data_IF_572312653667
#
_entry.id   IF_572312653667
#
_cell.length_a   1.000
_cell.length_b   1.000
_cell.length_c   1.000
_cell.angle_alpha   90.00
_cell.angle_beta   90.00
_cell.angle_gamma   90.00
#
_symmetry.space_group_name_H-M   'P 1'
#
loop_
_entity.id
_entity.type
_entity.pdbx_description
1 polymer ?
#
# COMPACT_ATOMS: atom_id res chain seq x y z
N UNK A 1 -0.18 -34.85 15.28
CA UNK A 1 -0.48 -33.62 15.28
C UNK A 1 1.03 -32.59 14.72
N UNK A 2 1.00 -32.37 14.00
CA UNK A 2 2.46 -31.20 13.48
C UNK A 2 1.70 -29.96 13.64
N UNK A 3 2.84 -29.44 13.78
CA UNK A 3 2.35 -27.75 13.51
C UNK A 3 3.15 -27.38 12.33
N UNK A 4 2.30 -26.52 11.06
CA UNK A 4 3.15 -25.77 10.21
C UNK A 4 4.15 -25.21 10.25
N UNK A 5 4.97 -25.10 9.55
CA UNK A 5 6.84 -24.01 9.88
C UNK A 5 6.38 -22.69 9.58
N UNK A 6 6.90 -21.55 9.17
CA UNK A 6 6.96 -19.95 9.33
C UNK A 6 6.12 -19.55 7.83
N UNK A 7 6.41 -20.69 6.48
CA UNK A 7 5.73 -20.21 5.62
C UNK A 7 4.49 -21.18 5.21
N UNK A 8 4.04 -21.90 6.29
CA UNK A 8 2.73 -22.18 6.11
C UNK A 8 2.58 -23.87 5.72
N UNK A 9 3.73 -24.37 5.68
CA UNK A 9 3.69 -26.02 5.17
C UNK A 9 4.03 -26.54 6.32
N UNK A 10 3.52 -27.79 6.12
CA UNK A 10 3.77 -29.21 7.06
C UNK A 10 3.58 -30.24 6.53
N UNK A 11 4.11 -31.05 7.39
CA UNK A 11 4.46 -32.60 7.05
C UNK A 11 4.04 -33.48 8.06
N UNK A 12 3.51 -34.24 7.40
CA UNK A 12 3.22 -35.66 8.13
C UNK A 12 3.39 -37.18 7.81
N UNK A 13 4.35 -38.24 8.87
CA UNK A 13 4.64 -38.85 8.23
C UNK A 13 3.83 -40.29 9.37
N UNK A 14 4.06 -41.68 8.72
CA UNK A 14 3.47 -42.64 9.76
C UNK A 14 2.29 -42.66 9.58
N UNK A 15 1.69 -42.05 9.11
CA UNK A 15 -0.18 -42.52 8.47
C UNK A 15 -0.30 -44.12 7.73
N UNK A 16 -1.24 -44.45 8.49
CA UNK A 16 -1.28 -45.84 8.39
C UNK A 16 -2.48 -45.80 7.02
N UNK A 17 -2.16 -46.39 5.64
CA UNK A 17 -3.26 -46.70 4.71
C UNK A 17 -4.77 -46.98 5.13
N UNK A 18 -5.29 -46.12 4.40
CA UNK A 18 -6.99 -45.72 4.38
C UNK A 18 -7.26 -44.49 4.76
N UNK A 19 -8.62 -44.28 5.33
CA UNK A 19 -9.10 -43.45 5.13
C UNK A 19 -9.01 -42.32 6.51
N UNK A 20 -8.55 -41.55 6.23
CA UNK A 20 -7.74 -40.04 6.73
C UNK A 20 -8.90 -39.08 6.57
N UNK A 21 -8.63 -38.51 7.83
CA UNK A 21 -9.20 -36.86 8.44
C UNK A 21 -8.40 -36.07 8.78
N UNK A 22 -7.81 -34.87 7.71
CA UNK A 22 -7.07 -34.29 8.46
C UNK A 22 -7.79 -32.47 8.76
N UNK A 23 -7.42 -31.85 9.49
CA UNK A 23 -8.37 -30.93 10.16
C UNK A 23 -7.12 -30.16 11.37
N UNK A 24 -7.29 -28.71 10.45
CA UNK A 24 -6.84 -27.79 11.22
C UNK A 24 -6.99 -26.93 12.07
N UNK A 25 -6.37 -26.09 13.08
CA UNK A 25 -7.13 -25.10 14.29
C UNK A 25 -5.88 -24.52 14.49
N UNK A 26 -6.16 -22.85 15.15
CA UNK A 26 -5.29 -21.99 15.25
C UNK A 26 -6.28 -21.04 16.15
N UNK A 27 -6.40 -21.15 17.60
CA UNK A 27 -7.15 -20.21 18.15
C UNK A 27 -7.22 -18.86 17.26
N UNK A 28 -8.38 -18.35 17.49
CA UNK A 28 -8.46 -17.01 16.27
C UNK A 28 -8.78 -17.25 14.94
N UNK A 29 -8.87 -18.27 14.91
CA UNK A 29 -8.81 -18.43 13.32
C UNK A 29 -9.98 -19.32 12.46
N UNK A 30 -10.85 -19.12 11.66
CA UNK A 30 -11.55 -20.01 11.33
C UNK A 30 -10.76 -20.55 9.88
N UNK A 31 -10.89 -22.27 9.56
CA UNK A 31 -10.36 -22.55 8.45
C UNK A 31 -11.39 -22.88 7.42
N UNK A 32 -11.43 -22.89 5.89
CA UNK A 32 -12.25 -23.65 4.98
C UNK A 32 -11.19 -24.30 4.24
N UNK A 33 -11.35 -26.01 3.97
CA UNK A 33 -12.53 -26.45 4.43
C UNK A 33 -12.08 -26.68 6.05
N UNK A 34 -12.98 -26.54 7.28
CA UNK A 34 -12.46 -26.76 8.34
C UNK A 34 -11.53 -28.48 8.55
N UNK A 35 -12.06 -29.74 7.50
CA UNK A 35 -11.27 -30.57 7.31
C UNK A 35 -11.11 -31.26 5.90
N UNK A 36 -10.37 -31.74 5.82
CA UNK A 36 -10.32 -32.99 4.44
C UNK A 36 -10.58 -34.36 4.43
N UNK A 37 -10.90 -35.01 4.42
CA UNK A 37 -10.92 -36.35 4.00
C UNK A 37 -10.39 -36.83 2.85
N UNK A 38 -9.35 -37.99 2.69
CA UNK A 38 -8.80 -38.62 1.88
C UNK A 38 -8.57 -40.20 2.05
N UNK A 39 -8.50 -40.38 0.71
CA UNK A 39 -7.30 -42.16 1.14
C UNK A 39 -6.12 -42.17 0.62
N UNK A 40 -5.52 -42.60 1.58
CA UNK A 40 -4.29 -42.36 1.86
C UNK A 40 -3.75 -43.70 1.54
N UNK A 41 -3.25 -43.94 0.43
CA UNK A 41 -2.64 -45.45 -0.18
C UNK A 41 -1.16 -45.32 -0.56
N UNK A 42 -0.84 -44.42 -0.76
CA UNK A 42 0.66 -43.94 -1.13
C UNK A 42 0.64 -42.13 -0.30
N UNK A 43 2.42 -41.88 -0.51
CA UNK A 43 2.78 -40.60 -0.11
C UNK A 43 1.23 -39.65 -0.96
N UNK A 44 1.11 -38.37 0.06
CA UNK A 44 -0.07 -37.81 -0.64
C UNK A 44 0.41 -36.39 -0.44
N UNK A 45 0.31 -34.93 -1.52
CA UNK A 45 0.85 -33.60 -1.41
C UNK A 45 -0.36 -32.80 -1.49
N UNK A 46 -0.32 -31.56 -1.73
CA UNK A 46 -1.20 -30.88 -1.87
C UNK A 46 -2.62 -30.83 -1.33
N UNK A 47 -2.75 -30.75 0.07
CA UNK A 47 -3.77 -30.34 0.74
C UNK A 47 -3.70 -29.01 1.67
N UNK A 48 -4.29 -28.40 0.65
CA UNK A 48 -4.80 -26.82 1.53
C UNK A 48 -5.57 -26.43 2.06
N UNK A 49 -5.86 -25.28 3.04
CA UNK A 49 -6.64 -25.10 4.08
C UNK A 49 -6.20 -23.20 3.63
N UNK A 50 -7.39 -22.23 3.24
CA UNK A 50 -7.52 -20.86 3.69
C UNK A 50 -7.90 -20.65 5.05
N UNK A 51 -7.60 -19.83 5.48
CA UNK A 51 -8.19 -19.14 6.78
C UNK A 51 -8.63 -17.84 6.75
N UNK A 52 -9.61 -17.33 7.85
CA UNK A 52 -9.69 -16.08 7.91
C UNK A 52 -9.37 -15.63 10.04
N UNK A 53 -8.98 -14.58 9.77
CA UNK A 53 -8.63 -14.39 11.26
C UNK A 53 -10.25 -13.77 12.30
N UNK A 54 -10.33 -14.35 12.66
CA UNK A 54 -12.03 -14.29 13.45
C UNK A 54 -11.66 -13.40 14.72
N UNK A 55 -10.47 -13.30 15.15
CA UNK A 55 -10.15 -12.10 16.73
C UNK A 55 -10.25 -10.62 16.35
N UNK A 56 -9.70 -10.23 14.92
CA UNK A 56 -9.34 -9.24 14.49
C UNK A 56 -10.65 -7.98 15.27
N UNK A 57 -11.53 -8.02 15.02
CA UNK A 57 -12.23 -6.80 16.11
C UNK A 57 -12.44 -6.83 17.21
N UNK A 58 -11.79 -8.29 18.26
CA UNK A 58 -11.83 -7.85 19.46
C UNK A 58 -10.54 -6.99 19.98
N UNK A 59 -9.59 -7.91 18.66
CA UNK A 59 -7.99 -7.19 19.64
C UNK A 59 -8.29 -5.52 18.82
N UNK A 60 -8.64 -4.90 17.88
CA UNK A 60 -9.24 -3.63 17.57
C UNK A 60 -9.90 -3.16 18.15
N UNK A 61 -10.95 -3.49 19.67
CA UNK A 61 -11.88 -3.28 20.00
C UNK A 61 -10.92 -2.61 21.91
N UNK A 62 -9.88 -3.42 22.14
CA UNK A 62 -9.11 -3.52 23.09
C UNK A 62 -8.30 -2.00 22.83
N UNK A 63 -8.25 -1.62 21.89
CA UNK A 63 -7.71 -0.02 21.46
C UNK A 63 -8.81 1.36 21.65
N UNK A 64 -10.07 0.97 21.97
CA UNK A 64 -11.10 1.86 22.07
C UNK A 64 -10.48 2.59 23.27
N UNK A 65 -11.15 4.04 22.83
CA UNK A 65 -9.94 5.10 23.91
C UNK A 65 -8.86 5.40 23.74
N UNK A 66 -7.95 4.92 23.04
CA UNK A 66 -7.10 5.08 23.07
C UNK A 66 -6.48 6.49 22.51
N UNK A 67 -5.92 7.48 23.07
CA UNK A 67 -5.62 8.98 22.71
C UNK A 67 -4.38 9.11 21.37
N UNK A 68 -5.24 9.20 20.55
CA UNK A 68 -4.59 10.15 19.08
C UNK A 68 -3.41 11.41 19.42
N UNK A 69 -2.23 10.89 19.41
CA UNK A 69 -0.73 12.01 19.20
C UNK A 69 -0.29 11.94 18.35
N UNK A 70 -0.12 12.54 17.42
CA UNK A 70 0.86 13.07 16.40
C UNK A 70 2.24 12.95 16.42
N UNK A 71 2.03 13.54 18.04
CA UNK A 71 3.56 13.68 18.56
C UNK A 71 4.70 12.71 18.86
N UNK A 72 4.36 10.86 18.46
CA UNK A 72 4.97 10.12 18.72
C UNK A 72 5.36 9.90 17.50
N UNK A 73 6.25 10.36 16.66
CA UNK A 73 6.87 9.73 15.75
C UNK A 73 8.18 8.84 15.82
N UNK A 74 7.69 7.20 16.24
CA UNK A 74 8.59 6.60 15.64
C UNK A 74 9.70 6.19 16.91
N UNK A 75 9.55 6.47 18.27
CA UNK A 75 10.89 7.27 19.94
C UNK A 75 10.02 5.97 20.55
N UNK A 76 11.29 5.34 20.89
CA UNK A 76 11.09 4.09 22.84
C UNK A 76 10.53 4.54 23.28
N UNK A 77 9.58 6.09 23.48
CA UNK A 77 8.95 6.53 24.30
C UNK A 77 7.60 6.15 24.12
N UNK A 78 7.18 5.98 22.91
CA UNK A 78 5.84 5.53 22.09
C UNK A 78 5.11 4.30 22.82
N UNK A 79 5.42 3.74 23.81
CA UNK A 79 5.01 2.67 24.96
C UNK A 79 4.10 2.80 25.94
N UNK A 80 2.25 2.91 25.72
CA UNK A 80 1.52 3.25 26.64
C UNK A 80 1.11 1.98 27.08
N UNK A 81 -0.29 2.15 27.92
CA UNK A 81 -1.24 1.38 29.03
C UNK A 81 -2.19 0.74 27.47
N UNK A 82 -1.64 0.86 26.72
CA UNK A 82 -2.56 0.31 25.21
C UNK A 82 -1.71 -0.87 24.69
N UNK A 83 -2.35 -1.84 24.18
CA UNK A 83 -1.67 -2.92 23.69
C UNK A 83 -1.09 -2.79 22.60
N UNK A 84 -0.53 -3.36 22.70
CA UNK A 84 0.94 -3.39 20.98
C UNK A 84 1.69 -1.40 21.09
N UNK A 85 1.17 -0.93 19.62
CA UNK A 85 1.60 -0.07 19.31
C UNK A 85 0.62 1.21 19.93
N UNK A 86 0.89 2.25 20.75
CA UNK A 86 0.33 3.49 20.84
C UNK A 86 1.24 4.69 20.71
N UNK A 87 1.75 5.22 19.04
CA UNK A 87 2.17 6.04 18.94
C UNK A 87 0.82 7.07 18.22
N UNK A 88 -0.71 6.60 18.65
CA UNK A 88 -1.66 7.17 18.11
C UNK A 88 -1.91 7.78 16.79
N UNK A 89 -1.49 6.49 16.14
CA UNK A 89 -1.50 6.66 14.10
C UNK A 89 -2.48 5.41 13.78
N UNK A 90 -3.53 5.88 12.95
CA UNK A 90 -4.78 5.61 12.18
C UNK A 90 -4.57 3.90 12.19
N UNK A 91 -3.08 3.59 11.50
CA UNK A 91 -2.28 2.61 11.16
C UNK A 91 -2.15 1.33 12.11
N UNK A 92 -1.53 2.25 13.80
CA UNK A 92 -1.16 1.61 14.66
C UNK A 92 -2.45 0.63 15.40
N UNK A 93 -3.85 1.03 15.20
CA UNK A 93 -4.83 0.55 15.37
C UNK A 93 -5.49 -0.69 14.86
N UNK A 94 -4.91 -0.40 13.33
CA UNK A 94 -5.07 -1.68 12.33
C UNK A 94 -4.28 -3.01 12.54
N UNK A 95 -2.81 -2.67 12.60
CA UNK A 95 -1.29 -3.29 12.96
C UNK A 95 -1.51 -4.18 14.00
N UNK A 96 -2.36 -3.06 15.66
CA UNK A 96 -2.40 -4.26 16.37
C UNK A 96 -3.47 -5.31 16.41
N UNK A 97 -4.67 -4.75 15.86
CA UNK A 97 -5.61 -5.42 15.63
C UNK A 97 -5.14 -6.85 14.52
N UNK A 98 -4.24 -6.92 13.95
CA UNK A 98 -3.88 -7.51 13.37
C UNK A 98 -2.50 -8.80 14.07
N UNK A 99 -1.95 -8.30 14.65
CA UNK A 99 -0.59 -8.73 15.74
C UNK A 99 -0.78 -10.03 15.54
N UNK A 100 -1.89 -10.71 16.49
CA UNK A 100 -2.52 -11.99 16.86
C UNK A 100 -2.43 -12.90 15.40
N UNK A 101 -2.32 -12.22 14.46
CA UNK A 101 -2.49 -12.97 12.75
C UNK A 101 -1.15 -13.85 12.78
N UNK A 102 0.22 -13.21 13.52
CA UNK A 102 1.23 -13.34 13.16
C UNK A 102 2.08 -12.41 12.00
N UNK A 103 0.70 -11.44 11.43
CA UNK A 103 1.17 -10.60 10.42
C UNK A 103 2.12 -9.55 10.78
N UNK A 104 2.84 -9.23 10.14
CA UNK A 104 4.05 -8.15 10.14
C UNK A 104 4.00 -7.29 8.98
N UNK A 105 3.27 -6.51 8.54
CA UNK A 105 2.72 -5.87 7.40
C UNK A 105 3.96 -5.28 7.17
N UNK A 106 5.19 -4.58 7.79
CA UNK A 106 5.75 -3.96 7.86
C UNK A 106 7.08 -4.73 7.38
N UNK A 107 7.27 -5.85 7.90
CA UNK A 107 8.21 -6.73 6.74
C UNK A 107 7.70 -7.25 6.26
N UNK A 108 6.22 -7.49 5.75
CA UNK A 108 5.83 -7.84 4.19
C UNK A 108 6.10 -7.18 3.29
N UNK A 109 6.01 -5.99 3.38
CA UNK A 109 6.48 -4.61 2.80
C UNK A 109 7.37 -4.56 2.01
N UNK A 110 8.42 -4.50 3.61
CA UNK A 110 9.89 -4.64 3.41
C UNK A 110 10.24 -5.38 2.35
N UNK A 111 9.71 -6.82 2.37
CA UNK A 111 9.97 -7.54 1.85
C UNK A 111 9.47 -8.05 0.28
N UNK A 112 8.44 -7.36 -0.25
CA UNK A 112 7.84 -6.79 -1.64
C UNK A 112 8.98 -5.66 -1.94
N UNK A 113 8.94 -4.95 -1.41
CA UNK A 113 9.81 -3.78 -1.87
C UNK A 113 11.31 -4.56 -2.39
N UNK A 114 12.17 -5.38 -1.22
CA UNK A 114 12.87 -5.75 -2.31
C UNK A 114 13.23 -7.32 -3.06
N UNK A 115 11.54 -7.62 -3.12
CA UNK A 115 11.51 -8.41 -4.21
C UNK A 115 11.65 -7.69 -5.72
N UNK A 116 10.46 -6.66 -5.56
CA UNK A 116 10.13 -6.44 -6.56
C UNK A 116 10.69 -4.47 -6.27
N UNK A 117 11.92 -4.39 -6.54
CA UNK A 117 12.42 -2.33 -6.49
C UNK A 117 11.14 -1.35 -7.13
N UNK A 118 11.33 -2.22 -8.72
CA UNK A 118 10.44 -1.28 -8.66
C UNK A 118 8.82 -0.85 -8.39
N UNK A 119 8.37 -1.45 -7.37
CA UNK A 119 7.22 -1.34 -6.97
C UNK A 119 7.53 -0.14 -5.87
N UNK A 120 6.95 1.02 -5.86
CA UNK A 120 6.71 2.39 -5.25
C UNK A 120 6.16 2.65 -3.82
N UNK A 121 7.31 2.33 -2.57
CA UNK A 121 7.01 2.49 -1.05
C UNK A 121 7.51 3.66 -0.65
N UNK A 122 6.85 4.81 -0.66
CA UNK A 122 7.69 5.80 0.27
C UNK A 122 8.85 5.84 1.35
N UNK A 123 7.53 5.36 2.49
CA UNK A 123 8.65 5.41 3.84
C UNK A 123 8.99 3.66 4.13
N UNK A 124 8.17 2.78 3.17
CA UNK A 124 8.62 1.66 3.10
C UNK A 124 8.21 1.35 4.53
N UNK A 125 7.19 1.26 5.10
CA UNK A 125 6.22 1.54 6.21
C UNK A 125 5.15 1.16 6.39
N UNK A 126 4.46 -0.05 7.18
CA UNK A 126 3.20 -0.52 7.01
C UNK A 126 2.91 0.97 8.24
N UNK A 127 3.09 1.35 8.95
CA UNK A 127 2.43 2.40 9.74
C UNK A 127 2.30 4.38 8.80
N UNK A 128 2.69 3.91 7.15
CA UNK A 128 2.26 5.09 6.92
C UNK A 128 1.03 4.67 5.97
N UNK A 129 -0.19 4.87 6.11
CA UNK A 129 -1.55 4.97 5.70
C UNK A 129 -1.26 4.40 4.18
N UNK A 130 -0.99 5.27 3.57
CA UNK A 130 -0.45 5.26 1.69
C UNK A 130 0.05 4.09 1.29
N UNK A 131 1.79 4.03 2.37
CA UNK A 131 2.41 2.59 1.88
C UNK A 131 1.84 1.16 2.27
N UNK A 132 0.54 1.53 3.37
CA UNK A 132 0.06 0.28 3.45
C UNK A 132 -1.16 0.02 2.00
N UNK A 133 -2.03 1.09 1.85
CA UNK A 133 -2.54 0.76 0.62
C UNK A 133 -2.08 0.35 -0.20
N UNK A 134 -0.82 0.97 -1.18
CA UNK A 134 0.24 0.48 -2.11
C UNK A 134 0.44 -0.99 -1.99
N UNK A 135 0.43 -1.59 -0.67
CA UNK A 135 0.91 -2.97 -0.08
C UNK A 135 -0.25 -3.54 -0.72
N UNK A 136 -1.29 -3.33 -0.31
CA UNK A 136 -2.37 -4.25 -0.90
C UNK A 136 -2.77 -4.41 -2.04
N UNK A 137 -2.39 -3.09 -2.91
CA UNK A 137 -2.99 -2.97 -3.92
C UNK A 137 -1.55 -3.78 -5.06
N UNK A 138 -0.95 -3.98 -4.85
CA UNK A 138 0.79 -4.69 -5.56
C UNK A 138 0.19 -6.02 -5.21
N UNK A 139 0.12 -6.50 -4.30
CA UNK A 139 -0.63 -7.62 -3.27
C UNK A 139 -1.84 -8.20 -3.84
N UNK A 140 -2.48 -7.61 -4.56
CA UNK A 140 -3.91 -7.57 -5.50
C UNK A 140 -4.92 -7.85 -4.66
N UNK A 141 -5.11 -7.39 -3.04
CA UNK A 141 -6.12 -7.60 -1.78
C UNK A 141 -6.46 -6.28 -2.02
N UNK A 142 -6.45 -5.58 -2.59
CA UNK A 142 -7.39 -4.12 -2.55
C UNK A 142 -8.99 -4.48 -3.61
N UNK A 143 -10.13 -4.28 -2.95
CA UNK A 143 -10.66 -4.04 -3.70
C UNK A 143 -11.25 -2.93 -3.79
N UNK A 144 -12.12 -2.52 -5.07
CA UNK A 144 -12.75 -1.28 -5.25
C UNK A 144 -13.84 -0.85 -4.38
N UNK A 145 -14.43 0.11 -3.98
CA UNK A 145 -15.08 0.91 -3.15
C UNK A 145 -16.55 0.14 -3.03
N UNK A 146 -17.43 -0.36 -4.45
CA UNK A 146 -18.72 -0.41 -4.96
C UNK A 146 -18.66 -2.11 -4.67
N UNK A 147 -17.67 -2.87 -4.59
CA UNK A 147 -17.51 -4.07 -4.31
C UNK A 147 -17.93 -4.15 -2.91
N UNK A 148 -18.37 -5.58 -2.36
CA UNK A 148 -19.17 -5.88 -0.85
C UNK A 148 -18.11 -5.97 -0.50
N UNK A 149 -18.05 -5.18 1.28
CA UNK A 149 -17.20 -5.15 2.42
C UNK A 149 -17.55 -6.56 3.14
N UNK A 150 -16.79 -7.12 3.85
CA UNK A 150 -16.58 -8.16 5.03
C UNK A 150 -16.56 -7.13 6.00
N UNK A 151 -16.82 -7.39 7.36
CA UNK A 151 -16.50 -7.67 8.98
C UNK A 151 -14.76 -8.01 8.86
N UNK A 152 -13.95 -7.04 9.16
CA UNK A 152 -12.49 -7.28 9.44
C UNK A 152 -11.84 -6.72 8.05
N UNK A 153 -12.68 -6.11 7.03
CA UNK A 153 -11.90 -5.25 5.95
C UNK A 153 -11.52 -3.83 6.02
N UNK A 154 -10.38 -4.22 5.48
CA UNK A 154 -9.44 -2.70 5.85
C UNK A 154 -9.97 -1.23 5.10
N UNK A 155 -9.91 -0.06 5.60
CA UNK A 155 -11.14 1.08 4.72
C UNK A 155 -10.28 1.32 4.58
N UNK A 156 -9.28 2.45 3.43
CA UNK A 156 -8.84 3.65 3.30
C UNK A 156 -9.28 4.70 2.53
N UNK A 157 -8.97 5.77 3.55
CA UNK A 157 -9.53 6.93 2.79
C UNK A 157 -8.36 8.10 2.72
N UNK A 158 -9.02 9.08 1.55
CA UNK A 158 -8.54 10.46 1.30
C UNK A 158 -8.87 11.35 1.86
N UNK A 159 -9.04 11.74 2.96
CA UNK A 159 -9.99 12.77 3.90
C UNK A 159 -9.54 14.21 2.89
N UNK A 160 -8.09 14.73 2.54
CA UNK A 160 -7.97 15.91 2.47
C UNK A 160 -8.27 15.90 0.53
N UNK A 161 -9.11 14.95 0.31
CA UNK A 161 -9.22 15.05 -1.25
C UNK A 161 -7.95 15.38 -1.85
N UNK A 162 -6.50 14.99 -1.63
CA UNK A 162 -5.52 16.07 -3.02
C UNK A 162 -5.00 14.64 -3.29
N UNK A 163 -5.20 13.53 -3.32
CA UNK A 163 -4.56 12.50 -3.55
C UNK A 163 -3.83 11.16 -2.85
N UNK A 164 -3.56 11.56 -1.60
CA UNK A 164 -2.91 11.39 -0.95
C UNK A 164 -3.73 10.49 0.02
N UNK A 165 -3.33 9.32 0.40
CA UNK A 165 -4.46 8.45 1.25
C UNK A 165 -3.89 8.77 2.89
N UNK A 166 -4.85 9.23 3.62
CA UNK A 166 -4.67 9.95 4.98
C UNK A 166 -5.03 8.94 6.09
N UNK A 167 -6.08 8.09 5.85
CA UNK A 167 -6.46 7.54 7.17
C UNK A 167 -6.58 5.84 6.52
N UNK A 168 -6.84 5.05 7.69
CA UNK A 168 -7.29 3.72 7.47
C UNK A 168 -7.98 3.44 8.67
N UNK A 169 -8.80 2.65 8.41
CA UNK A 169 -10.33 2.36 9.47
C UNK A 169 -10.35 0.62 9.22
N UNK A 170 -10.90 -0.21 10.15
CA UNK A 170 -11.21 -1.54 10.29
C UNK A 170 -13.08 -1.44 10.27
N UNK A 171 -13.26 -2.74 8.81
CA UNK A 171 -14.96 -2.04 9.06
C UNK A 171 -15.24 -3.61 10.17
N UNK A 172 -16.39 -2.98 11.11
CA UNK A 172 -16.68 -4.01 12.35
C UNK A 172 -18.12 -4.17 12.10
N UNK A 173 -18.65 -3.81 11.15
CA UNK A 173 -20.54 -4.29 10.43
C UNK A 173 -20.62 -4.01 9.16
N UNK A 174 -21.49 -4.71 8.76
CA UNK A 174 -21.54 -4.50 6.85
C UNK A 174 -23.08 -4.81 7.44
N UNK A 175 -23.92 -4.11 6.44
CA UNK A 175 -25.45 -4.39 6.43
C UNK A 175 -25.43 -5.59 5.24
N UNK A 176 -26.79 -5.95 4.87
CA UNK A 176 -27.28 -6.80 3.83
C UNK A 176 -27.24 -6.63 2.72
N UNK A 177 -26.75 -5.37 2.41
CA UNK A 177 -26.62 -5.02 1.16
C UNK A 177 -25.29 -4.92 0.69
N UNK A 178 -24.40 -5.60 1.36
CA UNK A 178 -22.65 -5.34 1.69
C UNK A 178 -22.01 -4.36 1.64
N UNK A 179 -22.65 -3.20 2.32
CA UNK A 179 -21.92 -1.71 2.72
C UNK A 179 -21.82 -2.53 3.90
N UNK A 180 -20.23 -0.91 4.75
CA UNK A 180 -20.41 -0.86 5.84
C UNK A 180 -21.27 0.02 6.86
N UNK A 181 -21.49 -0.60 7.78
CA UNK A 181 -22.47 0.16 8.88
C UNK A 181 -22.07 0.79 9.92
N UNK A 182 -20.89 -0.09 10.19
CA UNK A 182 -19.58 0.58 11.56
C UNK A 182 -18.32 0.87 10.78
N UNK A 183 -17.44 1.07 11.79
CA UNK A 183 -15.96 1.37 11.61
C UNK A 183 -15.66 1.49 12.76
N UNK A 184 -14.25 0.41 13.40
CA UNK A 184 -13.12 1.16 14.86
C UNK A 184 -12.23 1.68 13.54
N UNK A 185 -12.11 3.24 14.42
CA UNK A 185 -11.14 3.61 13.57
C UNK A 185 -10.11 4.81 15.01
N UNK A 186 -9.50 5.46 14.92
CA UNK A 186 -8.91 6.53 14.98
C UNK A 186 -8.74 7.69 14.35
N UNK A 187 -9.43 8.46 14.60
CA UNK A 187 -9.52 9.81 13.48
C UNK A 187 -9.07 10.92 13.92
N UNK A 188 -8.65 11.00 15.13
CA UNK A 188 -8.96 12.36 16.05
C UNK A 188 -10.48 12.91 16.32
N UNK A 189 -10.13 13.85 16.90
CA UNK A 189 -11.89 14.75 17.06
C UNK A 189 -12.07 15.77 15.46
N UNK A 190 -13.27 14.83 15.22
CA UNK A 190 -14.14 15.11 14.71
C UNK A 190 -15.85 15.58 14.97
N UNK A 191 -16.71 15.85 14.47
CA UNK A 191 -17.96 16.08 15.01
C UNK A 191 -18.97 14.88 15.48
N UNK A 192 -17.96 13.80 14.65
CA UNK A 192 -18.98 12.19 15.36
C UNK A 192 -17.98 11.29 16.61
N UNK A 193 -16.86 11.84 16.55
CA UNK A 193 -15.60 11.74 17.37
C UNK A 193 -14.89 13.09 18.51
N UNK A 194 -15.80 13.71 19.18
CA UNK A 194 -15.72 15.18 19.70
C UNK A 194 -14.23 14.58 21.19
N UNK A 195 -14.49 13.64 21.54
CA UNK A 195 -13.00 13.20 22.24
C UNK A 195 -11.58 13.03 21.89
N UNK A 196 -11.90 12.52 20.17
CA UNK A 196 -10.43 12.37 19.93
C UNK A 196 -9.78 10.99 19.78
N UNK A 197 -10.52 10.02 20.43
CA UNK A 197 -9.75 8.88 20.82
C UNK A 197 -10.21 7.68 19.88
N UNK A 198 -9.61 6.47 20.00
CA UNK A 198 -10.17 5.63 18.90
C UNK A 198 -11.63 5.18 19.15
N UNK A 199 -12.51 4.81 18.62
CA UNK A 199 -13.61 4.61 18.71
C UNK A 199 -14.16 3.51 17.33
N UNK A 200 -15.29 2.74 18.07
CA UNK A 200 -16.55 2.42 16.92
C UNK A 200 -17.57 3.25 16.73
N UNK A 201 -16.93 3.57 15.61
CA UNK A 201 -18.59 4.70 14.92
C UNK A 201 -19.61 3.88 13.97
N UNK A 202 -20.46 4.76 14.00
CA UNK A 202 -21.54 4.69 12.63
C UNK A 202 -20.94 5.41 11.43
N UNK A 203 -20.69 4.15 10.34
CA UNK A 203 -20.48 4.78 9.09
C UNK A 203 -21.61 5.98 8.60
N UNK A 204 -20.63 7.22 8.43
CA UNK A 204 -20.95 8.47 8.21
C UNK A 204 -21.10 8.64 6.60
N UNK A 205 -21.89 9.54 6.45
CA UNK A 205 -21.53 9.76 4.66
C UNK A 205 -20.36 10.36 4.47
N UNK A 206 -19.82 10.85 5.38
CA UNK A 206 -18.17 11.90 5.00
C UNK A 206 -17.12 10.27 4.50
N UNK A 207 -17.23 9.27 5.17
CA UNK A 207 -16.93 8.06 5.14
C UNK A 207 -16.35 7.86 3.81
N UNK A 208 -17.68 7.68 2.92
CA UNK A 208 -18.15 7.17 1.54
C UNK A 208 -17.65 7.90 0.44
N UNK A 209 -17.80 9.21 1.22
CA UNK A 209 -16.72 10.16 0.09
C UNK A 209 -15.18 10.16 0.01
N UNK A 210 -14.91 10.06 1.12
CA UNK A 210 -13.42 9.75 0.96
C UNK A 210 -12.91 8.84 0.72
N UNK A 211 -13.49 7.72 0.91
CA UNK A 211 -13.15 6.56 0.84
C UNK A 211 -12.61 6.03 -0.67
N UNK A 212 -11.67 4.99 -0.88
CA UNK A 212 -10.95 4.50 -2.04
C UNK A 212 -10.61 2.88 -2.65
N UNK A 213 -10.88 2.32 -1.60
CA UNK A 213 -10.81 1.09 -1.89
C UNK A 213 -10.60 0.71 -0.30
N UNK A 214 -10.62 -1.00 -0.38
CA UNK A 214 -11.05 -1.27 0.88
C UNK A 214 -10.27 -3.04 0.83
N UNK A 215 -9.38 -3.17 1.90
CA UNK A 215 -8.51 -4.28 1.85
C UNK A 215 -8.81 -5.74 2.02
N UNK A 216 -8.74 -7.02 1.71
CA UNK A 216 -9.36 -7.96 2.47
C UNK A 216 -7.90 -8.72 2.73
N UNK A 217 -7.85 -8.58 3.83
CA UNK A 217 -6.21 -9.63 4.31
C UNK A 217 -6.76 -11.25 3.82
N UNK A 218 -6.05 -11.89 3.00
CA UNK A 218 -6.06 -13.43 2.98
C UNK A 218 -5.50 -14.02 3.82
N UNK A 219 -4.41 -13.59 4.45
CA UNK A 219 -3.18 -14.50 4.67
C UNK A 219 -1.96 -14.69 4.50
N UNK A 220 -1.88 -14.57 3.07
CA UNK A 220 -0.86 -14.52 2.04
C UNK A 220 0.35 -14.47 2.37
N UNK A 221 1.33 -14.98 2.31
CA UNK A 221 2.81 -14.30 2.79
C UNK A 221 3.52 -14.57 2.30
N UNK A 222 4.28 -13.65 0.71
CA UNK A 222 5.32 -14.00 0.13
C UNK A 222 6.70 -14.77 0.76
N UNK A 223 7.38 -15.66 -0.04
CA UNK A 223 8.16 -15.99 1.05
C UNK A 223 9.62 -14.80 0.77
N UNK A 224 10.11 -15.13 2.00
CA UNK A 224 11.59 -13.99 2.10
C UNK A 224 12.76 -14.04 0.96
N UNK A 225 13.12 -13.13 0.52
CA UNK A 225 14.12 -12.59 -0.54
C UNK A 225 15.25 -12.85 0.31
N UNK A 226 16.02 -14.11 -0.17
CA UNK A 226 17.47 -13.93 0.26
C UNK A 226 18.65 -12.99 -0.07
N UNK A 227 18.31 -12.52 -1.43
CA UNK A 227 18.89 -11.82 -2.18
C UNK A 227 18.32 -10.84 -3.31
N UNK A 228 18.22 -9.64 -3.09
CA UNK A 228 17.64 -8.96 -3.64
C UNK A 228 18.69 -8.32 -4.81
N UNK A 229 17.34 -8.42 -6.06
CA UNK A 229 17.92 -7.52 -7.76
C UNK A 229 18.32 -6.35 -6.76
N UNK A 230 19.84 -6.21 -7.36
CA UNK A 230 20.74 -4.79 -7.03
C UNK A 230 20.23 -4.16 -8.39
N UNK A 231 20.16 -2.56 -8.47
CA UNK A 231 19.96 -1.54 -9.39
C UNK A 231 19.73 0.11 -9.10
N UNK A 232 19.84 0.43 -9.98
CA UNK A 232 18.99 1.84 -9.55
C UNK A 232 17.98 2.15 -10.08
N UNK A 233 16.85 3.38 -9.53
CA UNK A 233 15.31 3.51 -9.95
C UNK A 233 15.61 4.94 -9.88
N UNK A 234 14.87 5.51 -10.77
CA UNK A 234 14.02 6.78 -10.74
C UNK A 234 12.89 6.55 -10.69
N UNK A 235 12.03 6.40 -9.12
CA UNK A 235 10.87 6.01 -9.25
C UNK A 235 9.80 7.63 -8.42
N UNK A 236 8.62 7.27 -8.85
CA UNK A 236 7.35 8.67 -9.12
C UNK A 236 6.11 7.93 -9.19
N UNK A 237 5.55 8.31 -7.75
CA UNK A 237 3.96 8.04 -7.66
C UNK A 237 3.38 9.35 -7.69
N UNK A 238 1.95 9.70 -8.07
CA UNK A 238 0.78 10.72 -8.85
C UNK A 238 -0.48 9.91 -7.82
N UNK A 239 -0.52 10.17 -7.31
CA UNK A 239 -2.12 10.22 -6.40
C UNK A 239 -3.03 11.73 -6.95
N UNK A 240 -3.81 11.05 -7.74
CA UNK A 240 -5.35 11.91 -7.75
C UNK A 240 -6.45 11.11 -8.76
N UNK A 241 -7.34 11.52 -8.71
CA UNK A 241 -8.68 11.24 -9.88
C UNK A 241 -8.42 11.67 -11.03
N UNK A 242 -7.78 11.11 -12.05
CA UNK A 242 -7.75 11.02 -13.57
C UNK A 242 -7.26 12.00 -13.86
N UNK A 243 -5.86 12.29 -12.97
CA UNK A 243 -4.89 12.91 -13.57
C UNK A 243 -3.84 11.74 -14.16
N UNK A 244 -3.11 11.97 -15.28
CA UNK A 244 -2.58 11.34 -15.73
C UNK A 244 -0.77 11.50 -15.75
N UNK A 245 -0.01 10.76 -15.76
CA UNK A 245 1.24 10.16 -15.07
C UNK A 245 1.90 9.79 -16.42
N UNK A 246 3.42 10.66 -17.28
CA UNK A 246 4.28 10.28 -17.82
C UNK A 246 5.78 10.91 -17.91
N UNK A 247 6.75 9.92 -17.94
CA UNK A 247 7.95 9.97 -17.84
C UNK A 247 8.40 10.13 -19.30
N UNK A 248 9.30 11.30 -19.84
CA UNK A 248 9.86 11.27 -20.74
C UNK A 248 11.54 11.42 -20.88
N UNK A 249 12.50 11.08 -21.82
CA UNK A 249 13.44 11.09 -21.76
C UNK A 249 13.81 11.63 -22.52
N UNK A 250 15.04 12.86 -22.38
CA UNK A 250 15.87 13.90 -23.49
C UNK A 250 15.43 12.82 -25.13
N UNK A 251 15.71 11.96 -24.68
CA UNK A 251 15.67 11.17 -25.80
C UNK A 251 14.42 10.53 -26.74
N UNK A 252 12.81 10.79 -25.77
CA UNK A 252 11.91 10.68 -26.29
C UNK A 252 11.37 9.97 -26.47
N UNK A 253 11.97 8.74 -25.36
CA UNK A 253 11.68 7.34 -24.95
C UNK A 253 10.79 8.05 -23.91
N UNK A 254 9.64 7.03 -23.84
CA UNK A 254 8.43 7.60 -22.28
C UNK A 254 8.47 6.22 -21.57
N UNK A 255 8.08 6.48 -20.07
CA UNK A 255 7.25 5.68 -19.82
C UNK A 255 5.82 5.94 -19.47
N UNK A 256 4.52 5.11 -19.05
CA UNK A 256 3.38 5.40 -19.09
C UNK A 256 2.48 4.54 -19.37
N UNK A 257 0.93 4.34 -18.92
CA UNK A 257 0.48 2.86 -19.32
C UNK A 257 0.57 2.71 -21.00
N UNK A 258 1.09 3.72 -22.08
CA UNK A 258 1.06 3.42 -23.40
C UNK A 258 1.78 3.90 -23.74
N UNK A 259 3.08 3.76 -23.23
CA UNK A 259 4.67 3.70 -23.64
C UNK A 259 5.26 3.35 -22.85
N UNK A 260 6.39 2.27 -22.93
CA UNK A 260 7.28 1.54 -22.09
C UNK A 260 8.81 0.93 -23.22
N UNK A 261 8.88 2.56 -23.63
CA UNK A 261 10.37 2.60 -24.28
C UNK A 261 11.38 2.74 -23.13
N UNK A 262 11.15 3.29 -21.97
CA UNK A 262 12.64 3.32 -21.30
C UNK A 262 11.74 1.91 -20.50
N UNK A 263 13.46 1.65 -19.92
CA UNK A 263 13.34 0.21 -19.02
C UNK A 263 12.36 0.59 -17.81
N UNK A 264 11.24 -0.66 -17.06
CA UNK A 264 11.09 -0.21 -16.28
C UNK A 264 9.71 -0.20 -16.36
N UNK A 265 8.85 0.00 -15.01
CA UNK A 265 7.39 -0.27 -15.12
C UNK A 265 6.51 0.69 -14.59
N UNK A 266 5.28 0.53 -14.87
CA UNK A 266 4.55 1.63 -14.59
C UNK A 266 2.96 0.59 -13.95
N UNK A 267 2.63 1.34 -13.19
CA UNK A 267 1.38 0.61 -12.65
C UNK A 267 0.20 1.63 -12.46
N UNK A 268 -0.60 1.06 -12.53
CA UNK A 268 -2.17 1.73 -12.53
C UNK A 268 -3.28 1.25 -11.05
N UNK A 269 -2.78 1.91 -9.85
CA UNK A 269 -3.46 1.68 -8.73
C UNK A 269 -4.59 2.22 -8.66
N UNK A 270 -5.40 2.61 -9.00
CA UNK A 270 -6.85 2.83 -9.37
C UNK A 270 -6.77 4.42 -9.05
N UNK A 271 -6.38 4.47 -7.73
CA UNK A 271 -6.05 5.81 -7.47
C UNK A 271 -5.04 6.79 -7.67
N UNK A 272 -4.05 6.09 -7.69
CA UNK A 272 -2.16 6.14 -7.77
C UNK A 272 -1.86 5.73 -9.86
N UNK A 273 -1.48 6.54 -10.33
CA UNK A 273 -0.40 6.15 -10.89
C UNK A 273 1.05 5.90 -10.54
N UNK A 274 1.70 4.79 -10.71
CA UNK A 274 3.09 4.49 -10.14
C UNK A 274 3.97 4.30 -11.28
N UNK A 275 5.57 4.95 -11.38
CA UNK A 275 6.57 4.81 -12.51
C UNK A 275 7.94 4.11 -11.90
N UNK A 276 8.47 3.35 -12.53
CA UNK A 276 9.76 3.33 -11.88
C UNK A 276 10.67 2.56 -13.40
N UNK A 277 11.70 3.60 -13.24
CA UNK A 277 12.30 3.93 -14.54
C UNK A 277 13.68 2.95 -14.46
N UNK A 278 13.96 1.86 -14.64
CA UNK A 278 15.76 1.86 -14.44
C UNK A 278 16.68 1.94 -14.99
N UNK A 279 17.95 1.83 -14.74
CA UNK A 279 19.37 2.66 -14.68
C UNK A 279 18.69 3.73 -15.13
N UNK A 280 18.72 5.26 -13.99
CA UNK A 280 18.62 6.26 -14.98
C UNK A 280 19.35 7.25 -15.17
N UNK A 281 20.25 6.67 -14.79
CA UNK A 281 21.24 7.30 -15.97
C UNK A 281 21.99 6.26 -16.92
N UNK A 282 21.86 6.35 -17.79
CA UNK A 282 22.13 6.14 -18.91
C UNK A 282 23.73 6.21 -19.50
N UNK A 283 24.25 4.51 -19.19
CA UNK A 283 25.71 4.59 -19.47
C UNK A 283 26.35 5.24 -18.71
N UNK A 284 27.53 5.80 -18.85
CA UNK A 284 28.43 6.32 -17.34
C UNK A 284 28.28 8.01 -17.26
N UNK A 285 26.77 7.86 -17.78
CA UNK A 285 26.23 9.68 -17.72
C UNK A 285 26.29 9.87 -16.00
N UNK A 286 27.10 11.00 -16.07
CA UNK A 286 27.16 11.57 -14.34
C UNK A 286 25.47 11.68 -13.90
N UNK A 287 24.72 12.40 -15.15
CA UNK A 287 23.21 13.10 -15.12
C UNK A 287 23.06 12.67 -16.39
N UNK A 288 21.63 12.80 -16.28
CA UNK A 288 20.44 12.79 -17.32
C UNK A 288 19.02 13.15 -17.04
N UNK A 289 18.41 14.02 -18.29
CA UNK A 289 17.46 14.82 -18.01
C UNK A 289 16.23 14.23 -18.38
N UNK A 290 14.91 14.19 -17.51
CA UNK A 290 13.93 13.49 -18.00
C UNK A 290 12.68 14.96 -18.12
N UNK A 291 11.69 14.69 -18.24
CA UNK A 291 10.38 15.73 -18.14
C UNK A 291 9.47 14.64 -17.62
N UNK A 292 8.91 14.91 -16.48
CA UNK A 292 8.10 14.88 -16.32
C UNK A 292 6.67 15.62 -16.25
N UNK A 293 5.97 14.39 -16.81
CA UNK A 293 4.34 15.01 -17.99
C UNK A 293 3.51 14.23 -16.95
N UNK A 294 2.36 15.80 -16.37
CA UNK A 294 1.22 15.66 -15.34
C UNK A 294 0.03 16.11 -16.69
N UNK A 295 -0.98 15.74 -16.58
CA UNK A 295 -2.33 16.10 -17.13
C UNK A 295 -3.53 15.87 -16.96
N UNK A 296 -4.23 16.80 -17.03
CA UNK A 296 -6.03 16.38 -16.40
C UNK A 296 -6.61 16.69 -17.77
N UNK A 297 -6.87 15.40 -18.40
CA UNK A 297 -7.64 14.98 -19.81
C UNK A 297 -9.19 15.35 -19.29
N UNK A 298 -9.82 15.75 -17.99
CA UNK A 298 -11.22 16.15 -17.66
C UNK A 298 -11.80 17.78 -17.40
N UNK A 299 -12.55 17.48 -17.32
CA UNK A 299 -13.37 19.10 -17.13
C UNK A 299 -13.42 19.86 -16.13
N UNK A 300 -12.68 18.97 -15.28
CA UNK A 300 -12.87 19.71 -13.78
C UNK A 300 -11.34 20.01 -13.21
N UNK A 301 -11.08 20.85 -12.57
CA UNK A 301 -9.57 20.79 -11.97
C UNK A 301 -9.27 19.49 -10.87
N UNK A 302 -8.19 19.01 -10.64
CA UNK A 302 -8.04 18.02 -10.21
C UNK A 302 -6.65 18.32 -9.25
N UNK A 303 -7.04 18.21 -8.04
CA UNK A 303 -5.64 18.16 -6.99
C UNK A 303 -4.86 17.18 -6.57
N UNK A 304 -3.62 16.96 -6.90
CA UNK A 304 -2.69 15.95 -6.99
C UNK A 304 -1.80 16.17 -5.35
N UNK A 305 -1.29 15.09 -5.10
CA UNK A 305 0.00 14.25 -4.43
C UNK A 305 0.74 13.90 -5.39
N UNK A 306 2.36 14.37 -5.64
CA UNK A 306 3.43 13.84 -6.61
C UNK A 306 4.48 13.88 -5.62
N UNK A 307 4.89 12.08 -5.52
CA UNK A 307 6.30 11.78 -4.64
C UNK A 307 7.09 11.04 -5.59
N UNK A 308 8.38 11.61 -5.69
CA UNK A 308 9.74 11.60 -6.48
C UNK A 308 11.06 10.42 -5.59
N UNK A 309 11.19 9.43 -5.89
CA UNK A 309 12.71 8.84 -5.23
C UNK A 309 13.45 8.19 -6.24
N UNK A 310 15.13 8.51 -5.59
CA UNK A 310 15.86 7.39 -6.03
C UNK A 310 16.20 6.71 -5.02
N UNK A 311 16.67 5.44 -6.05
CA UNK A 311 16.72 4.01 -5.10
C UNK A 311 18.19 3.29 -5.50
N UNK A 312 19.20 3.29 -4.75
CA UNK A 312 19.96 2.74 -5.35
C UNK A 312 20.41 1.45 -4.63
N UNK A 313 20.35 0.20 -4.95
CA UNK A 313 20.06 -1.82 -4.58
C UNK A 313 19.59 -1.28 -2.92
N UNK A 314 18.34 -1.20 -3.28
CA UNK A 314 17.34 -1.15 -2.45
C UNK A 314 17.17 0.15 -1.33
N UNK A 315 18.16 1.28 -1.03
CA UNK A 315 18.40 1.82 0.11
C UNK A 315 17.39 3.43 -1.09
N UNK A 316 16.61 4.04 -0.51
CA UNK A 316 15.87 5.22 -0.94
C UNK A 316 17.39 6.23 -0.75
N UNK A 317 17.93 7.41 -1.78
CA UNK A 317 19.10 7.89 -1.75
C UNK A 317 18.32 9.48 -1.49
N UNK A 318 17.77 9.50 -2.37
CA UNK A 318 16.65 11.13 -2.31
C UNK A 318 15.19 10.94 -2.12
N UNK A 319 14.55 11.57 -1.60
CA UNK A 319 12.73 11.80 -1.91
C UNK A 319 12.45 13.22 -1.77
N UNK A 320 11.27 13.38 -2.50
CA UNK A 320 10.92 14.52 -2.87
C UNK A 320 9.13 14.47 -2.80
N UNK A 321 8.20 15.79 -2.02
CA UNK A 321 6.88 15.44 -1.95
C UNK A 321 6.19 16.85 -2.38
N UNK A 322 5.44 16.75 -3.52
CA UNK A 322 4.72 18.37 -3.92
C UNK A 322 3.37 18.06 -4.12
N UNK A 323 2.58 18.97 -3.74
CA UNK A 323 1.30 19.01 -4.20
C UNK A 323 0.63 20.33 -4.90
N UNK A 324 -0.15 20.32 -5.63
CA UNK A 324 -0.92 20.96 -6.15
C UNK A 324 -2.17 20.73 -6.99
N UNK A 325 -2.59 21.06 -8.15
CA UNK A 325 -3.54 21.31 -8.96
C UNK A 325 -3.53 21.47 -10.51
N UNK A 326 -4.41 20.80 -10.74
CA UNK A 326 -4.11 20.78 -12.35
C UNK A 326 -5.60 21.38 -13.38
N UNK A 327 -5.57 22.59 -14.11
CA UNK A 327 -6.77 22.51 -14.43
C UNK A 327 -6.69 21.76 -15.28
N UNK A 328 -8.67 21.92 -16.14
CA UNK A 328 -9.79 21.11 -16.90
C UNK A 328 -8.07 21.47 -18.25
N UNK A 329 -8.22 20.21 -19.22
CA UNK A 329 -6.95 19.95 -19.76
C UNK A 329 -6.04 20.69 -19.71
N UNK A 330 -5.62 20.87 -19.07
CA UNK A 330 -3.81 21.23 -18.60
C UNK A 330 -3.12 20.27 -19.12
N UNK A 331 -1.83 20.10 -19.23
CA UNK A 331 -0.58 19.54 -19.81
C UNK A 331 0.47 20.65 -18.89
N UNK A 332 0.99 19.46 -18.09
CA UNK A 332 2.52 20.21 -17.15
C UNK A 332 3.50 19.59 -17.53
N UNK A 333 4.74 19.93 -18.28
CA UNK A 333 5.64 19.37 -18.40
C UNK A 333 6.94 20.11 -16.87
N UNK A 334 7.26 18.96 -16.41
CA UNK A 334 8.16 19.36 -15.45
C UNK A 334 9.38 18.69 -15.85
N UNK A 335 10.42 19.23 -15.98
CA UNK A 335 11.84 19.36 -15.86
C UNK A 335 11.98 18.52 -14.64
N UNK A 336 13.22 17.28 -15.44
CA UNK A 336 13.47 16.61 -13.66
C UNK A 336 15.42 16.45 -14.56
N UNK A 337 15.96 16.55 -13.50
CA UNK A 337 17.44 16.25 -13.72
C UNK A 337 17.63 14.96 -12.59
N UNK A 338 18.38 13.88 -13.27
CA UNK A 338 18.64 12.95 -12.04
C UNK A 338 19.86 12.63 -12.18
N UNK A 339 20.44 13.09 -11.24
CA UNK A 339 22.14 13.18 -10.96
C UNK A 339 23.12 12.04 -10.13
N UNK A 340 24.17 11.70 -9.94
CA UNK A 340 24.89 11.12 -9.14
C UNK A 340 25.69 12.33 -8.00
N UNK A 341 25.71 11.99 -6.86
CA UNK A 341 26.26 12.44 -5.63
C UNK A 341 28.05 12.83 -5.91
N UNK A 342 28.39 13.66 -5.40
CA UNK A 342 30.24 13.01 -5.13
C UNK A 342 30.33 11.66 -4.09
N UNK A 343 29.47 11.44 -3.01
CA UNK A 343 28.84 10.25 -2.48
C UNK A 343 29.00 9.30 -3.04
N UNK A 344 28.32 9.44 -4.65
CA UNK A 344 28.01 8.13 -5.53
C UNK A 344 26.18 7.78 -5.31
N UNK A 345 25.54 8.61 -4.61
CA UNK A 345 24.77 8.62 -4.49
C UNK A 345 23.54 8.94 -5.33
N UNK A 346 22.46 8.31 -5.78
CA UNK A 346 21.54 8.87 -6.64
C UNK A 346 20.29 10.10 -6.03
N UNK A 347 20.61 11.05 -7.31
CA UNK A 347 19.83 12.55 -6.97
C UNK A 347 18.82 12.73 -7.86
N UNK A 348 18.33 13.92 -7.34
CA UNK A 348 17.18 14.38 -8.39
C UNK A 348 16.72 15.90 -7.92
N UNK A 349 16.55 16.72 -9.31
CA UNK A 349 16.35 17.85 -8.92
C UNK A 349 15.08 18.15 -9.98
N UNK A 350 14.25 18.85 -9.74
CA UNK A 350 12.99 19.54 -10.24
C UNK A 350 13.30 20.67 -10.45
N UNK A 351 13.22 21.34 -11.53
CA UNK A 351 13.48 22.91 -11.91
C UNK A 351 11.92 22.92 -12.27
N UNK A 352 11.95 24.59 -11.46
CA UNK A 352 10.53 25.47 -11.59
C UNK A 352 10.16 25.17 -13.56
N UNK A 353 8.96 24.61 -13.90
CA UNK A 353 8.30 24.61 -15.42
C UNK A 353 9.16 26.26 -15.86
N UNK A 354 9.31 25.97 -16.88
CA UNK A 354 9.93 27.23 -17.90
C UNK A 354 8.23 27.47 -18.03
N UNK A 355 7.93 28.80 -18.15
CA UNK A 355 6.18 29.13 -18.50
C UNK A 355 6.86 29.50 -19.99
N UNK A 356 6.99 28.28 -20.86
CA UNK A 356 6.44 28.60 -21.75
C UNK A 356 5.10 28.62 -22.46
N UNK A 357 4.41 29.49 -22.44
CA UNK A 357 3.19 29.56 -23.40
C UNK A 357 3.37 29.08 -24.81
N UNK A 358 2.95 27.82 -24.87
CA UNK A 358 2.86 27.19 -26.00
C UNK A 358 1.57 27.87 -27.06
N UNK A 359 1.74 29.12 -27.33
CA UNK A 359 1.74 29.21 -28.41
C UNK A 359 0.62 28.46 -29.26
N UNK A 360 -0.71 27.96 -29.43
CA UNK A 360 -1.31 27.37 -30.85
C UNK A 360 -0.12 27.61 -32.31
N UNK A 361 0.71 26.81 -32.47
CA UNK A 361 0.34 26.71 -33.84
C UNK A 361 0.38 25.21 -34.19
N UNK A 362 -0.44 24.69 -34.53
CA UNK A 362 -1.40 23.28 -35.34
C UNK A 362 -2.23 23.49 -36.46
N UNK A 363 -2.01 24.20 -37.30
CA UNK A 363 -3.22 24.14 -38.63
C UNK A 363 -3.12 23.09 -38.92
#
# INVERSE_FOLDING_TARGET
ETLTDRTGYFFLSGIQPGQVRLSISKPGFAFEPGGISFIAASDVSEKFFTYRYTTVLDEARLDIGMPYDHRCDSGGDCVGIFHGYAAGQCTDLVLDAFSGAACDWTLMLEQDAKARPTHFYQYRNARDAFDMWRYFMYSGQMLPHDQPYQIGDLAFFDWSSDGEIDHVALVSDVGADGRPTRVIEASGVTSNNPGGLAAELDWAPFYDKAQRGHARWDGTFESMVVEPPRGEFLQVGLGSIGANLRLLSAAGKGLSRLDNSLPGNFYHLIWEQNLSAAEPLPGNSGEYRYFLVLSNPGETPVPYYLAIQTVQDFHIDNEGKFRGELAPGEIRFQPLMVFRTPDGLLDFELRPPHQRQIRRELH
#
